data_IF_561688811534
#
_entry.id   IF_561688811534
#
_cell.length_a   1.000
_cell.length_b   1.000
_cell.length_c   1.000
_cell.angle_alpha   90.00
_cell.angle_beta   90.00
_cell.angle_gamma   90.00
#
_symmetry.space_group_name_H-M   'P 1'
#
loop_
_entity.id
_entity.type
_entity.pdbx_description
1 polymer ?
#
# COMPACT_ATOMS: atom_id res chain seq x y z
N UNK A 1 -11.54 -7.74 7.49
CA UNK A 1 -11.35 -8.79 6.72
C UNK A 1 -11.75 -9.87 7.37
N UNK A 2 -11.74 -10.99 6.36
CA UNK A 2 -12.26 -12.37 6.83
C UNK A 2 -11.46 -13.35 8.16
N UNK A 3 -11.29 -13.82 8.62
CA UNK A 3 -10.86 -14.38 9.58
C UNK A 3 -9.58 -15.32 8.83
N UNK A 4 -9.06 -15.74 7.88
CA UNK A 4 -7.95 -15.98 7.65
C UNK A 4 -6.89 -14.68 7.33
N UNK A 5 -7.60 -13.45 7.80
CA UNK A 5 -6.40 -12.76 7.56
C UNK A 5 -5.47 -12.19 8.83
N UNK A 6 -6.28 -13.05 9.91
CA UNK A 6 -5.49 -13.38 11.16
C UNK A 6 -4.39 -13.49 11.37
N UNK A 7 -4.23 -14.81 9.89
CA UNK A 7 -2.45 -15.34 9.75
C UNK A 7 -1.66 -13.91 9.53
N UNK A 8 -1.71 -13.14 9.02
CA UNK A 8 -1.06 -11.88 8.50
C UNK A 8 -0.46 -11.38 9.87
N UNK A 9 -1.64 -10.66 10.40
CA UNK A 9 -1.39 -10.19 12.01
C UNK A 9 -0.22 -10.92 13.09
N UNK A 10 -0.55 -12.24 12.69
CA UNK A 10 0.20 -13.29 13.47
C UNK A 10 1.64 -13.56 13.28
N UNK A 11 1.71 -13.60 11.85
CA UNK A 11 3.44 -13.32 11.37
C UNK A 11 4.04 -12.00 11.81
N UNK A 12 3.00 -10.57 11.78
CA UNK A 12 3.64 -9.05 12.07
C UNK A 12 3.90 -9.51 13.49
N UNK A 13 2.96 -9.93 14.30
CA UNK A 13 3.39 -9.99 15.69
C UNK A 13 4.92 -10.46 15.98
N UNK A 14 4.38 -11.78 15.06
CA UNK A 14 5.83 -12.80 15.33
C UNK A 14 7.23 -12.81 14.99
N UNK A 15 7.20 -11.56 14.09
CA UNK A 15 8.23 -10.80 13.73
C UNK A 15 8.43 -9.09 14.13
N UNK A 16 7.82 -9.08 15.45
CA UNK A 16 8.42 -8.31 17.02
C UNK A 16 7.20 -6.60 16.96
N UNK A 17 5.81 -6.77 16.32
CA UNK A 17 4.80 -5.92 16.50
C UNK A 17 4.32 -6.55 18.01
N UNK A 18 3.61 -5.60 18.60
CA UNK A 18 3.54 -5.55 20.25
C UNK A 18 2.16 -6.35 20.16
N UNK A 19 1.21 -5.72 19.80
CA UNK A 19 -0.28 -6.28 19.72
C UNK A 19 -1.01 -5.71 17.93
N UNK A 20 -2.09 -6.32 18.08
CA UNK A 20 -2.67 -6.15 16.74
C UNK A 20 -4.66 -6.18 16.97
N UNK A 21 -4.78 -5.40 15.95
CA UNK A 21 -6.41 -5.46 16.25
C UNK A 21 -6.85 -5.48 14.71
N UNK A 22 -7.37 -6.59 15.06
CA UNK A 22 -8.58 -6.85 13.58
C UNK A 22 -9.64 -6.44 13.24
N UNK A 23 -9.87 -6.11 12.37
CA UNK A 23 -11.59 -5.31 12.25
C UNK A 23 -11.71 -7.03 11.60
N UNK A 24 -12.87 -8.05 12.06
CA UNK A 24 -12.75 -9.52 11.41
C UNK A 24 -14.29 -9.30 11.38
N UNK A 25 -14.58 -8.97 9.79
CA UNK A 25 -15.90 -9.73 9.23
C UNK A 25 -15.40 -9.56 7.70
N UNK A 26 -16.83 -10.77 7.43
CA UNK A 26 -16.57 -10.90 5.76
C UNK A 26 -16.82 -9.21 5.25
N UNK A 27 -17.91 -9.04 5.66
CA UNK A 27 -18.54 -7.78 5.29
C UNK A 27 -17.74 -6.93 4.48
N UNK A 28 -16.65 -6.52 5.52
CA UNK A 28 -15.28 -5.69 5.18
C UNK A 28 -15.23 -6.10 3.36
N UNK A 29 -15.15 -6.95 2.83
CA UNK A 29 -14.63 -7.21 1.82
C UNK A 29 -15.16 -6.93 0.83
N UNK A 30 -14.25 -6.45 -0.11
CA UNK A 30 -15.18 -5.41 -1.28
C UNK A 30 -15.56 -4.08 -1.06
N UNK A 31 -14.67 -3.60 0.32
CA UNK A 31 -14.94 -2.15 0.77
C UNK A 31 -14.26 -1.70 -0.33
N UNK A 32 -14.83 -0.27 -0.88
CA UNK A 32 -13.51 0.34 -1.35
C UNK A 32 -12.19 1.03 -0.64
N UNK A 33 -11.55 1.95 -1.32
CA UNK A 33 -10.62 2.54 -0.51
C UNK A 33 -10.78 3.32 0.40
N UNK A 34 -12.06 4.03 0.70
CA UNK A 34 -12.25 5.14 1.70
C UNK A 34 -13.62 4.28 2.69
N UNK A 35 -14.28 3.61 2.14
CA UNK A 35 -15.05 3.08 3.66
C UNK A 35 -13.93 2.11 4.35
N UNK A 36 -12.90 1.42 3.29
CA UNK A 36 -11.71 0.81 4.36
C UNK A 36 -11.33 1.72 5.11
N UNK A 37 -10.61 3.19 4.78
CA UNK A 37 -10.18 4.06 5.16
C UNK A 37 -10.83 4.64 6.54
N UNK A 38 -12.33 5.02 6.17
CA UNK A 38 -13.07 5.31 7.22
C UNK A 38 -13.31 4.23 8.52
N UNK A 39 -13.47 2.86 7.95
CA UNK A 39 -13.30 1.65 9.19
C UNK A 39 -12.02 1.64 9.98
N UNK A 40 -11.03 2.03 9.65
CA UNK A 40 -9.56 2.01 10.08
C UNK A 40 -9.72 3.09 11.11
N UNK A 41 -10.14 4.03 10.39
CA UNK A 41 -9.92 5.71 11.76
C UNK A 41 -11.20 5.72 12.83
N UNK A 42 -11.96 4.56 12.66
CA UNK A 42 -12.79 4.58 13.58
C UNK A 42 -12.40 3.42 14.37
N UNK A 43 -12.26 2.69 14.02
CA UNK A 43 -11.36 1.42 14.97
C UNK A 43 -9.75 1.84 15.52
N UNK A 44 -9.36 3.02 15.40
CA UNK A 44 -8.13 3.27 15.90
C UNK A 44 -8.30 4.45 16.44
N UNK A 45 -9.62 5.28 16.98
CA UNK A 45 -9.68 6.71 17.21
C UNK A 45 -9.49 6.86 18.33
N UNK A 46 -9.33 6.02 19.54
CA UNK A 46 -9.44 5.89 20.80
C UNK A 46 -7.67 5.73 21.18
N UNK A 47 -7.06 5.21 20.15
CA UNK A 47 -5.11 4.77 20.27
C UNK A 47 -4.28 6.56 19.85
N UNK A 48 -3.41 6.33 20.28
CA UNK A 48 -2.45 7.59 20.35
C UNK A 48 -1.21 7.25 19.37
N UNK A 49 -1.42 7.29 18.36
CA UNK A 49 -0.44 7.08 17.42
C UNK A 49 0.39 8.57 16.92
N UNK A 50 1.54 8.16 17.08
CA UNK A 50 2.38 9.71 16.36
C UNK A 50 3.06 9.12 14.86
N UNK A 51 2.76 8.12 14.18
CA UNK A 51 3.22 7.59 13.03
C UNK A 51 2.48 6.34 12.58
N UNK A 52 1.82 6.71 11.66
CA UNK A 52 1.02 5.38 11.01
C UNK A 52 1.58 5.28 9.46
N UNK A 53 2.25 3.72 9.74
CA UNK A 53 2.71 3.40 7.87
C UNK A 53 1.43 2.89 7.31
N UNK A 54 1.16 2.80 6.37
CA UNK A 54 0.60 1.65 5.38
C UNK A 54 1.69 1.38 4.26
N UNK A 55 0.97 0.28 3.56
CA UNK A 55 1.59 0.02 2.45
C UNK A 55 1.47 0.96 0.89
N UNK A 56 2.64 1.49 0.12
CA UNK A 56 2.14 2.45 -0.92
C UNK A 56 0.40 1.46 -1.96
N UNK A 57 0.27 0.84 -1.78
CA UNK A 57 -0.68 0.26 -2.34
C UNK A 57 -0.94 -1.29 -2.70
N UNK A 58 -2.13 -2.47 -2.53
CA UNK A 58 -1.91 -3.27 -2.21
C UNK A 58 -2.05 -4.19 -4.13
N UNK A 59 -1.42 -5.52 -3.51
CA UNK A 59 -1.33 -6.39 -5.03
C UNK A 59 -2.63 -6.71 -5.79
N UNK A 60 -3.84 -6.23 -5.35
CA UNK A 60 -5.10 -7.27 -5.66
C UNK A 60 -5.79 -5.52 -6.32
N UNK A 61 -6.38 -4.60 -5.87
CA UNK A 61 -6.86 -3.44 -6.00
C UNK A 61 -6.05 -2.81 -6.93
N UNK A 62 -5.09 -2.15 -5.76
CA UNK A 62 -4.02 -1.25 -6.22
C UNK A 62 -4.40 -0.03 -6.57
N UNK A 63 -5.17 0.29 -5.63
CA UNK A 63 -5.80 1.88 -5.25
C UNK A 63 -4.87 3.02 -4.63
N UNK A 64 -3.82 2.51 -4.15
CA UNK A 64 -2.80 3.29 -3.54
C UNK A 64 -3.43 4.68 -3.14
N UNK A 65 -4.62 4.65 -2.27
CA UNK A 65 -5.81 5.66 -2.10
C UNK A 65 -5.89 5.60 -0.40
N UNK A 66 -5.71 4.44 0.02
CA UNK A 66 -6.30 4.18 1.95
C UNK A 66 -5.55 4.94 3.15
N UNK A 67 -4.07 4.98 2.34
CA UNK A 67 -3.09 5.52 3.15
C UNK A 67 -3.62 6.83 3.09
N UNK A 68 -3.76 7.58 2.27
CA UNK A 68 -3.68 9.39 2.14
C UNK A 68 -5.36 9.51 1.93
N UNK A 69 -6.38 8.72 2.18
CA UNK A 69 -7.77 8.82 2.66
C UNK A 69 -7.76 8.81 4.32
N UNK A 70 -7.07 7.82 4.55
CA UNK A 70 -6.97 7.68 6.54
C UNK A 70 -6.19 9.26 7.15
N UNK A 71 -5.16 9.45 6.23
CA UNK A 71 -4.25 10.67 6.67
C UNK A 71 -5.37 11.85 6.83
N UNK A 72 -6.22 12.37 5.78
CA UNK A 72 -7.05 13.44 5.38
C UNK A 72 -7.89 13.02 6.84
N UNK A 73 -8.47 11.88 6.79
CA UNK A 73 -9.92 11.63 7.86
C UNK A 73 -9.34 11.99 9.19
N UNK A 74 -7.74 11.42 9.44
CA UNK A 74 -7.54 12.17 11.01
C UNK A 74 -6.67 13.51 10.88
N UNK A 75 -6.65 14.26 9.63
CA UNK A 75 -6.57 15.74 9.89
C UNK A 75 -4.61 15.37 9.82
N UNK A 76 -4.00 15.05 9.14
CA UNK A 76 -2.63 14.39 9.75
C UNK A 76 -1.87 14.82 8.33
N UNK A 77 -1.04 15.23 8.14
CA UNK A 77 0.12 15.56 7.57
C UNK A 77 0.44 14.14 6.72
N UNK A 78 1.10 14.01 5.86
CA UNK A 78 1.37 12.78 4.98
C UNK A 78 1.95 12.75 4.08
N UNK A 79 3.32 12.06 3.49
CA UNK A 79 3.57 12.12 2.32
C UNK A 79 3.32 10.61 2.17
N UNK A 80 3.82 10.38 0.17
CA UNK A 80 3.66 8.60 -0.68
C UNK A 80 5.14 8.08 -0.91
N UNK A 81 4.84 6.76 -1.54
CA UNK A 81 6.09 6.83 -2.20
C UNK A 81 7.32 6.47 -1.14
N UNK A 82 7.23 6.56 0.39
CA UNK A 82 8.56 6.64 0.87
C UNK A 82 9.45 5.37 0.60
N UNK A 83 10.90 6.15 0.63
CA UNK A 83 12.38 5.02 0.37
C UNK A 83 13.43 5.15 1.68
N UNK A 84 12.95 5.95 2.60
CA UNK A 84 13.79 6.50 3.20
C UNK A 84 13.24 7.50 4.84
N UNK A 85 13.34 6.94 6.03
CA UNK A 85 12.66 7.69 7.00
C UNK A 85 14.01 7.95 8.25
N UNK A 86 14.04 9.54 8.40
CA UNK A 86 15.26 10.07 9.27
C UNK A 86 14.48 10.88 10.47
N UNK A 87 14.56 10.36 11.96
CA UNK A 87 14.25 11.42 12.91
C UNK A 87 15.17 12.65 12.81
N UNK A 88 14.17 13.90 13.61
CA UNK A 88 15.21 14.56 13.15
C UNK A 88 14.60 15.32 14.53
N UNK A 89 15.19 16.31 14.98
CA UNK A 89 14.49 17.16 16.46
C UNK A 89 12.88 17.35 16.56
N UNK A 90 12.88 18.19 14.97
CA UNK A 90 11.32 18.52 15.12
C UNK A 90 10.05 17.45 14.76
N UNK A 91 10.62 16.32 14.18
CA UNK A 91 9.73 15.51 14.07
C UNK A 91 10.46 14.38 12.75
N UNK A 92 9.83 14.38 11.52
CA UNK A 92 11.23 13.38 10.64
C UNK A 92 11.25 14.24 9.29
N UNK A 93 11.80 13.58 8.59
CA UNK A 93 12.70 13.73 7.27
C UNK A 93 12.35 12.36 6.34
N UNK A 94 11.44 12.66 5.17
CA UNK A 94 11.34 11.64 4.89
C UNK A 94 12.10 11.70 3.11
N UNK A 95 12.57 10.42 2.43
CA UNK A 95 12.54 10.01 0.99
C UNK A 95 12.23 10.26 0.10
N UNK A 96 11.07 10.36 -0.83
CA UNK A 96 10.08 10.46 -1.32
C UNK A 96 10.66 9.86 -2.94
N UNK A 97 10.36 9.02 -3.53
CA UNK A 97 10.89 8.68 -5.15
C UNK A 97 9.24 9.46 -5.94
N UNK A 98 9.94 9.91 -7.24
CA UNK A 98 9.52 10.73 -8.00
C UNK A 98 9.85 10.16 -9.57
N UNK A 99 8.69 10.26 -10.29
CA UNK A 99 9.47 9.55 -11.66
C UNK A 99 10.86 9.42 -12.72
N UNK A 100 11.20 8.95 -13.10
CA UNK A 100 12.78 9.25 -13.89
C UNK A 100 13.84 9.11 -12.74
N UNK A 101 13.90 8.30 -11.67
CA UNK A 101 14.52 8.12 -10.52
C UNK A 101 14.68 9.31 -10.10
N UNK A 102 14.46 10.50 -9.85
CA UNK A 102 14.46 11.50 -8.43
C UNK A 102 13.82 11.16 -7.55
N UNK A 103 14.28 12.26 -6.32
CA UNK A 103 14.03 11.94 -5.21
C UNK A 103 13.19 13.33 -4.75
N UNK A 104 12.64 13.08 -3.64
CA UNK A 104 12.71 14.23 -2.90
C UNK A 104 12.25 14.58 -1.39
N UNK A 105 12.91 14.95 -0.76
CA UNK A 105 13.61 15.44 0.75
C UNK A 105 12.42 16.17 1.17
N UNK A 106 11.47 15.67 2.19
CA UNK A 106 10.32 16.32 2.64
C UNK A 106 10.35 16.49 4.19
N UNK A 107 10.58 17.37 4.86
CA UNK A 107 10.68 17.50 6.60
C UNK A 107 9.21 17.40 6.97
N UNK A 108 8.24 17.31 8.06
CA UNK A 108 7.37 17.38 8.37
C UNK A 108 7.07 16.78 9.91
N UNK A 109 6.00 17.28 10.05
CA UNK A 109 5.74 17.27 11.81
C UNK A 109 5.50 15.72 12.43
N UNK A 110 4.85 15.73 13.51
CA UNK A 110 4.41 14.48 13.95
C UNK A 110 3.34 15.43 14.77
N UNK A 111 2.22 14.27 14.88
CA UNK A 111 1.78 12.80 13.80
C UNK A 111 1.87 13.11 12.87
N UNK A 112 2.17 12.10 11.94
CA UNK A 112 2.54 11.40 10.51
C UNK A 112 1.54 10.54 10.07
N UNK A 113 1.14 10.30 8.22
CA UNK A 113 0.79 9.11 8.05
C UNK A 113 2.16 8.39 6.63
N UNK A 114 2.43 7.67 6.53
CA UNK A 114 3.24 7.33 5.38
C UNK A 114 2.61 6.37 4.79
N UNK A 115 3.12 6.25 3.55
CA UNK A 115 2.68 5.12 2.63
C UNK A 115 3.85 4.73 2.18
N UNK A 116 4.67 3.70 2.36
CA UNK A 116 5.86 2.87 1.98
C UNK A 116 5.91 2.58 0.99
N UNK A 117 6.80 2.39 -0.01
CA UNK A 117 7.10 2.11 -0.88
C UNK A 117 7.94 0.30 -0.67
N UNK A 118 7.85 -0.38 -1.58
CA UNK A 118 8.27 -1.65 -1.63
C UNK A 118 9.69 -1.26 -2.15
N UNK A 119 10.28 -2.55 -1.36
CA UNK A 119 11.84 -2.31 -1.48
C UNK A 119 12.90 -1.52 -0.22
N UNK A 120 11.95 -0.64 0.50
CA UNK A 120 12.50 0.36 1.22
C UNK A 120 13.39 -0.33 2.45
N UNK A 121 13.57 -1.22 2.67
CA UNK A 121 13.56 -2.64 3.90
C UNK A 121 13.61 -3.61 3.07
N UNK A 122 15.00 -5.03 3.75
CA UNK A 122 14.77 -6.01 4.06
C UNK A 122 13.47 -6.69 5.31
N UNK A 123 12.98 -7.07 5.50
CA UNK A 123 11.82 -7.46 6.21
C UNK A 123 12.57 -8.43 7.17
N UNK A 124 12.74 -8.37 8.31
CA UNK A 124 13.27 -9.81 9.67
C UNK A 124 12.71 -10.90 9.65
N UNK A 125 13.18 -11.68 9.64
CA UNK A 125 12.43 -13.07 9.74
C UNK A 125 11.98 -13.59 11.15
N UNK A 126 10.97 -13.97 11.40
CA UNK A 126 10.07 -14.48 12.25
C UNK A 126 11.19 -15.45 13.20
N UNK A 127 11.58 -15.06 14.50
CA UNK A 127 12.21 -16.80 14.84
C UNK A 127 11.35 -17.61 15.72
N UNK A 128 11.94 -18.57 16.02
CA UNK A 128 10.98 -19.72 16.63
C UNK A 128 10.23 -19.26 18.05
N UNK A 129 11.07 -18.81 18.51
CA UNK A 129 10.63 -17.77 20.02
C UNK A 129 9.41 -16.77 19.69
N UNK A 130 9.75 -16.00 18.47
CA UNK A 130 8.88 -15.28 18.35
C UNK A 130 7.68 -15.82 17.98
N UNK A 131 7.81 -16.69 17.49
CA UNK A 131 6.69 -17.55 16.27
C UNK A 131 5.33 -17.95 17.77
N UNK A 132 6.07 -18.86 18.86
CA UNK A 132 5.57 -19.17 20.09
C UNK A 132 4.67 -17.96 20.90
N UNK A 133 5.66 -17.18 21.38
CA UNK A 133 5.03 -16.03 21.63
C UNK A 133 3.98 -14.97 21.15
N UNK A 134 4.51 -15.33 19.83
CA UNK A 134 3.18 -14.33 18.94
C UNK A 134 1.49 -14.75 19.28
N UNK A 135 1.43 -16.06 19.41
CA UNK A 135 0.38 -16.64 19.83
C UNK A 135 -0.53 -15.96 21.51
N UNK A 136 0.47 -15.75 22.32
CA UNK A 136 0.23 -15.06 23.31
C UNK A 136 -0.27 -13.54 23.66
N UNK A 137 0.14 -12.85 21.94
CA UNK A 137 0.21 -11.31 22.07
C UNK A 137 -1.49 -11.14 21.91
N UNK A 138 -1.39 -9.75 22.30
CA UNK A 138 -2.95 -9.35 22.43
C UNK A 138 -3.22 -9.05 21.15
N UNK A 139 -4.45 -9.47 20.54
CA UNK A 139 -5.13 -9.37 19.29
C UNK A 139 -6.53 -8.98 19.32
N UNK A 140 -6.81 -7.71 19.61
CA UNK A 140 -8.38 -6.75 19.56
C UNK A 140 -8.88 -7.49 18.69
N UNK A 141 -10.59 -8.05 18.47
CA UNK A 141 -10.87 -7.99 17.27
C UNK A 141 -12.13 -6.91 17.41
N UNK A 142 -12.27 -5.73 16.31
CA UNK A 142 -13.21 -5.47 16.15
C UNK A 142 -14.37 -5.54 15.12
N UNK A 143 -15.34 -5.50 15.86
CA UNK A 143 -16.49 -6.10 14.61
C UNK A 143 -17.15 -5.43 14.36
N UNK A 144 -18.07 -4.81 12.59
CA UNK A 144 -18.47 -4.20 11.66
C UNK A 144 -19.33 -3.43 12.61
N UNK A 145 -20.28 -3.86 13.49
CA UNK A 145 -21.26 -3.55 14.54
C UNK A 145 -20.11 -2.42 15.44
N UNK A 146 -18.96 -2.02 15.85
CA UNK A 146 -18.19 -1.33 16.66
C UNK A 146 -18.07 -0.03 15.42
N UNK A 147 -17.82 -0.07 14.03
CA UNK A 147 -17.60 0.84 12.83
C UNK A 147 -18.54 1.23 12.32
N UNK A 148 -19.60 0.69 12.51
CA UNK A 148 -20.74 0.59 10.96
C UNK A 148 -20.96 2.32 11.27
N UNK A 149 -21.23 3.20 12.01
CA UNK A 149 -21.29 4.40 11.97
C UNK A 149 -20.98 5.23 11.24
N UNK A 150 -19.41 4.50 10.99
CA UNK A 150 -18.08 5.16 10.15
C UNK A 150 -18.43 4.67 8.86
N UNK A 151 -18.92 3.91 8.63
CA UNK A 151 -19.44 3.03 6.86
C UNK A 151 -20.29 3.46 6.36
N UNK A 152 -20.29 4.08 5.17
CA UNK A 152 -21.37 4.07 4.45
C UNK A 152 -21.45 2.55 3.05
N UNK A 153 -22.06 3.24 2.20
CA UNK A 153 -22.24 2.70 0.66
C UNK A 153 -20.84 2.96 0.05
N UNK A 154 -20.17 2.10 -1.03
CA UNK A 154 -18.96 2.60 -1.30
C UNK A 154 -19.22 3.27 -2.59
N UNK A 155 -18.25 4.31 -2.56
CA UNK A 155 -18.30 5.00 -3.52
C UNK A 155 -17.62 5.19 -5.16
N UNK A 156 -17.15 3.57 -4.93
CA UNK A 156 -16.30 2.88 -6.43
C UNK A 156 -16.93 1.42 -6.15
N UNK A 157 -17.38 1.45 -7.34
CA UNK A 157 -17.90 -0.09 -8.08
C UNK A 157 -17.01 -0.82 -9.00
N UNK A 158 -16.68 -1.91 -8.88
CA UNK A 158 -16.24 -3.16 -9.79
C UNK A 158 -17.31 -3.12 -11.07
N UNK A 159 -17.83 -3.29 -12.62
CA UNK A 159 -18.94 -3.33 -12.94
C UNK A 159 -18.44 -4.52 -14.06
N UNK A 160 -17.23 -4.50 -14.18
CA UNK A 160 -17.20 -5.43 -14.89
C UNK A 160 -15.11 -6.28 -14.70
N UNK A 161 -14.67 -7.50 -14.45
CA UNK A 161 -13.19 -8.03 -14.51
C UNK A 161 -13.18 -8.87 -15.71
N UNK A 162 -12.20 -8.68 -16.38
CA UNK A 162 -12.26 -9.58 -17.55
C UNK A 162 -10.32 -9.67 -17.98
N UNK A 163 -10.00 -10.84 -18.12
CA UNK A 163 -8.26 -11.07 -18.09
C UNK A 163 -8.21 -10.21 -19.96
N UNK A 164 -7.31 -9.46 -19.41
CA UNK A 164 -6.69 -8.88 -20.82
C UNK A 164 -6.23 -9.85 -22.01
N UNK A 165 -7.11 -10.07 -23.08
CA UNK A 165 -6.51 -10.58 -24.17
C UNK A 165 -4.88 -10.15 -25.11
N UNK A 166 -4.31 -10.71 -24.78
CA UNK A 166 -2.92 -10.68 -25.14
C UNK A 166 -3.01 -10.65 -26.71
N UNK A 167 -2.93 -9.73 -27.49
CA UNK A 167 -2.80 -9.91 -28.92
C UNK A 167 -1.09 -9.90 -28.72
N UNK A 168 -0.20 -10.54 -29.03
CA UNK A 168 1.09 -10.83 -29.37
C UNK A 168 1.42 -10.28 -30.91
N UNK A 169 1.72 -8.99 -31.52
CA UNK A 169 2.07 -8.95 -32.86
C UNK A 169 3.68 -8.69 -33.02
N UNK A 170 4.18 -9.80 -33.57
CA UNK A 170 5.89 -10.12 -33.57
C UNK A 170 6.10 -9.56 -34.90
N UNK A 171 7.36 -8.84 -35.12
CA UNK A 171 7.46 -8.81 -36.41
C UNK A 171 8.89 -8.87 -36.48
N UNK A 172 9.65 -9.98 -37.39
CA UNK A 172 11.13 -9.97 -37.07
C UNK A 172 11.56 -9.21 -38.74
N UNK A 173 12.56 -8.33 -37.94
CA UNK A 173 13.47 -7.27 -38.83
C UNK A 173 14.31 -7.78 -39.45
N UNK A 174 14.57 -8.00 -40.76
CA UNK A 174 15.49 -8.77 -41.46
C UNK A 174 16.52 -7.50 -42.48
N UNK A 175 17.33 -8.03 -42.36
CA UNK A 175 18.62 -6.94 -43.08
C UNK A 175 20.01 -6.74 -42.61
N UNK A 176 20.83 -5.38 -43.36
CA UNK A 176 22.07 -5.38 -42.81
C UNK A 176 21.93 -4.17 -41.29
N UNK A 177 22.55 -4.75 -40.15
CA UNK A 177 22.47 -4.02 -39.00
C UNK A 177 21.84 -2.41 -38.73
N UNK A 178 22.95 -1.95 -39.89
CA UNK A 178 22.33 -0.28 -39.66
C UNK A 178 20.86 0.07 -40.32
N UNK A 179 20.53 -0.91 -41.58
CA UNK A 179 18.92 -0.48 -41.67
C UNK A 179 18.32 -1.46 -40.81
N UNK A 180 18.44 -2.37 -40.08
CA UNK A 180 17.18 -3.16 -39.13
C UNK A 180 17.59 -1.81 -38.38
N UNK A 181 18.43 -1.11 -37.62
CA UNK A 181 18.42 -0.04 -36.51
C UNK A 181 17.26 0.87 -36.96
N UNK A 182 17.64 1.67 -38.30
CA UNK A 182 16.29 2.24 -39.08
C UNK A 182 15.11 2.26 -39.13
N UNK A 183 15.03 0.69 -39.25
CA UNK A 183 13.35 0.43 -39.55
C UNK A 183 12.81 0.20 -38.40
N UNK A 184 13.76 -0.26 -37.13
CA UNK A 184 13.24 -0.15 -35.43
C UNK A 184 12.70 1.00 -34.93
N UNK A 185 13.52 1.99 -35.39
CA UNK A 185 13.02 3.68 -34.92
C UNK A 185 11.93 3.71 -35.70
N UNK A 186 12.07 3.84 -37.20
CA UNK A 186 11.07 4.52 -38.07
C UNK A 186 9.68 3.46 -36.86
N UNK A 187 9.35 2.27 -36.46
CA UNK A 187 8.63 1.43 -36.42
C UNK A 187 7.93 2.07 -34.90
N UNK A 188 8.88 2.30 -33.92
CA UNK A 188 9.00 2.63 -32.68
C UNK A 188 8.22 4.45 -32.83
N UNK A 189 8.71 5.07 -33.60
CA UNK A 189 8.30 6.20 -33.57
C UNK A 189 6.99 6.39 -34.45
N UNK A 190 6.70 5.93 -35.14
CA UNK A 190 5.68 6.24 -36.27
C UNK A 190 3.85 5.41 -35.89
N UNK A 191 4.46 3.83 -35.77
CA UNK A 191 3.42 2.73 -35.39
C UNK A 191 3.25 2.78 -33.98
N UNK A 192 4.33 2.40 -33.32
CA UNK A 192 3.83 2.13 -31.71
C UNK A 192 3.91 3.42 -30.80
N UNK A 193 4.58 4.47 -31.29
CA UNK A 193 4.19 5.79 -30.68
C UNK A 193 4.75 5.65 -29.25
N UNK A 194 6.04 5.05 -28.54
CA UNK A 194 6.99 4.88 -27.61
C UNK A 194 8.05 5.80 -27.48
N UNK A 195 8.36 5.98 -28.90
CA UNK A 195 9.86 6.95 -28.54
C UNK A 195 9.29 9.04 -29.35
#
# INVERSE_FOLDING_TARGET
>A
GPTRAQQVLREALAKGADRAIHLEDNAFVGFDAYNTARAFAAAIKDEEFDLIFTGLQSDDYGYAQTGVILAELLGWPHATIIMQIEKSDSGIRVKRELEAGYFQFVDMPLPAVLTIQSGINKLRYATLIGIKQAKNKPLRKVTLAEVQSAVGDNLQNIERLYIPQKMKNTEFLEGPPAEVAKKLVAKLRNEIRVL
#
